data_IF_477838600381
#
_entry.id   IF_477838600381
#
_cell.length_a   1.000
_cell.length_b   1.000
_cell.length_c   1.000
_cell.angle_alpha   90.00
_cell.angle_beta   90.00
_cell.angle_gamma   90.00
#
_symmetry.space_group_name_H-M   'P 1'
#
loop_
_entity.id
_entity.type
_entity.pdbx_description
1 polymer ?
#
# COMPACT_ATOMS: atom_id res chain seq x y z
N UNK A 1 2.04 -4.17 28.81
CA UNK A 1 1.75 -5.51 28.50
C UNK A 1 1.88 -5.21 26.85
N UNK A 2 2.53 -5.88 26.25
CA UNK A 2 2.52 -5.83 24.59
C UNK A 2 0.76 -5.70 23.61
N UNK A 3 1.37 -4.83 23.05
CA UNK A 3 -0.23 -4.67 21.93
C UNK A 3 -0.48 -5.79 20.78
N UNK A 4 -1.71 -6.16 21.22
CA UNK A 4 -2.27 -7.13 20.31
C UNK A 4 -2.19 -6.96 18.56
N UNK A 5 -1.65 -7.27 18.29
CA UNK A 5 -1.62 -6.60 16.50
C UNK A 5 -2.19 -7.94 15.69
N UNK A 6 -3.13 -7.86 14.75
CA UNK A 6 -3.66 -9.16 14.01
C UNK A 6 -3.30 -8.61 12.82
N UNK A 7 -2.29 -9.80 11.61
CA UNK A 7 -1.98 -9.00 10.37
C UNK A 7 -3.53 -9.90 9.22
N UNK A 8 -4.25 -9.61 8.89
CA UNK A 8 -5.32 -10.28 7.62
C UNK A 8 -4.55 -9.73 6.05
N UNK A 9 -4.38 -11.56 5.62
CA UNK A 9 -3.53 -11.80 4.48
C UNK A 9 -2.01 -11.82 4.94
N UNK A 10 -1.55 -12.55 5.85
CA UNK A 10 -0.30 -12.81 6.08
C UNK A 10 0.40 -13.59 4.73
N UNK A 11 -0.27 -14.60 4.13
CA UNK A 11 0.72 -15.10 3.11
C UNK A 11 0.62 -14.06 1.65
N UNK A 12 0.47 -13.17 1.80
CA UNK A 12 0.66 -11.69 0.70
C UNK A 12 2.27 -11.67 1.06
N UNK A 13 2.94 -11.08 -0.02
CA UNK A 13 4.45 -10.61 -0.10
C UNK A 13 4.08 -9.20 1.24
N UNK A 14 3.50 -8.60 0.73
CA UNK A 14 3.15 -7.57 2.09
C UNK A 14 3.20 -8.13 3.20
N UNK A 15 2.54 -9.18 3.66
CA UNK A 15 1.69 -9.26 5.12
C UNK A 15 3.04 -10.17 5.29
N UNK A 16 3.55 -10.85 4.68
CA UNK A 16 4.79 -11.47 5.08
C UNK A 16 6.05 -10.67 5.26
N UNK A 17 6.31 -9.55 5.24
CA UNK A 17 7.05 -8.71 5.45
C UNK A 17 7.21 -7.86 6.91
N UNK A 18 5.66 -7.19 6.64
CA UNK A 18 5.20 -6.87 7.48
C UNK A 18 5.29 -8.11 9.37
N UNK A 19 4.79 -9.15 9.00
CA UNK A 19 5.20 -9.98 9.63
C UNK A 19 6.13 -10.12 10.42
N UNK A 20 7.53 -10.52 9.55
CA UNK A 20 8.95 -10.36 9.64
C UNK A 20 9.44 -9.46 10.24
N UNK A 21 9.29 -7.61 10.23
CA UNK A 21 9.64 -6.38 11.22
C UNK A 21 8.90 -7.22 12.40
N UNK A 22 7.27 -6.86 12.65
CA UNK A 22 6.74 -7.22 13.94
C UNK A 22 6.87 -8.30 14.75
N UNK A 23 7.55 -9.43 14.33
CA UNK A 23 7.95 -10.49 15.12
C UNK A 23 9.34 -10.17 15.68
N UNK A 24 9.86 -9.60 15.67
CA UNK A 24 11.11 -9.15 16.08
C UNK A 24 10.95 -7.92 17.55
N UNK A 25 9.80 -7.79 17.46
CA UNK A 25 9.74 -6.40 18.64
C UNK A 25 8.71 -7.53 19.80
N UNK A 26 9.37 -6.61 20.87
CA UNK A 26 9.00 -7.40 22.51
C UNK A 26 7.48 -6.56 23.00
N UNK A 27 7.37 -5.55 22.62
CA UNK A 27 6.23 -4.81 22.72
C UNK A 27 4.99 -4.78 21.76
N UNK A 28 4.94 -6.09 20.58
CA UNK A 28 3.88 -6.12 20.12
C UNK A 28 3.82 -7.95 19.88
N UNK A 29 2.40 -7.89 20.88
CA UNK A 29 1.91 -9.44 20.43
C UNK A 29 1.12 -10.27 19.19
N UNK A 30 1.66 -10.83 18.40
CA UNK A 30 1.29 -10.99 17.02
C UNK A 30 -0.04 -12.09 17.36
N UNK A 31 -1.46 -11.84 16.84
CA UNK A 31 -2.41 -13.16 16.54
C UNK A 31 -2.49 -13.36 15.87
N UNK A 32 -2.39 -15.16 15.56
CA UNK A 32 -2.15 -15.94 14.54
C UNK A 32 -3.94 -16.42 14.19
N UNK A 33 -3.47 -16.97 12.93
CA UNK A 33 -4.99 -17.84 12.65
C UNK A 33 -4.67 -18.82 12.16
N UNK A 34 -5.38 -20.35 12.59
CA UNK A 34 -4.62 -21.42 12.52
C UNK A 34 -4.71 -21.36 10.70
N UNK A 35 -3.54 -21.68 10.25
CA UNK A 35 -3.91 -21.74 8.35
C UNK A 35 -4.68 -22.35 7.97
N UNK A 36 -5.51 -23.19 7.81
CA UNK A 36 -6.61 -24.28 7.60
C UNK A 36 -7.92 -23.19 7.80
N UNK A 37 -8.28 -22.06 8.61
CA UNK A 37 -9.09 -21.22 9.31
C UNK A 37 -8.91 -20.32 8.62
N UNK A 38 -8.00 -19.59 7.67
CA UNK A 38 -7.62 -18.41 7.15
C UNK A 38 -8.83 -17.88 6.35
N UNK A 39 -9.73 -18.55 5.74
CA UNK A 39 -10.61 -18.49 5.01
C UNK A 39 -11.69 -18.30 5.47
N UNK A 40 -12.34 -19.14 6.70
CA UNK A 40 -12.71 -18.92 7.78
C UNK A 40 -13.31 -17.69 8.13
N UNK A 41 -14.32 -16.92 7.86
CA UNK A 41 -15.27 -15.76 7.60
C UNK A 41 -15.43 -15.45 9.55
N UNK A 42 -15.66 -16.46 10.32
CA UNK A 42 -16.21 -16.12 11.82
C UNK A 42 -14.15 -16.23 12.61
N UNK A 43 -13.36 -17.32 12.08
CA UNK A 43 -12.33 -17.08 12.63
C UNK A 43 -11.75 -15.35 12.51
N UNK A 44 -11.57 -15.27 11.44
CA UNK A 44 -11.27 -14.14 10.96
C UNK A 44 -11.94 -12.92 11.89
N UNK A 45 -13.44 -12.66 11.65
CA UNK A 45 -14.04 -12.21 12.51
C UNK A 45 -13.26 -11.76 14.03
N UNK A 46 -13.51 -12.79 15.03
CA UNK A 46 -12.83 -12.98 16.06
C UNK A 46 -11.52 -12.16 16.59
N UNK A 47 -10.69 -12.35 15.39
CA UNK A 47 -9.34 -11.98 15.67
C UNK A 47 -9.42 -10.48 14.86
N UNK A 48 -10.12 -10.42 14.23
CA UNK A 48 -10.31 -8.82 14.05
C UNK A 48 -10.36 -8.13 15.07
N UNK A 49 -11.23 -8.54 16.05
CA UNK A 49 -12.43 -8.03 17.13
C UNK A 49 -11.54 -8.01 18.59
N UNK A 50 -10.46 -8.96 18.45
CA UNK A 50 -9.59 -8.78 19.48
C UNK A 50 -8.64 -8.61 19.64
N UNK A 51 -8.31 -8.26 18.51
CA UNK A 51 -7.08 -7.08 18.16
C UNK A 51 -7.37 -5.42 18.62
N UNK A 52 -5.42 -5.26 18.99
CA UNK A 52 -5.99 -3.58 19.02
C UNK A 52 -5.32 -2.86 17.80
N UNK A 53 -5.10 -3.15 16.74
CA UNK A 53 -4.42 -2.94 15.58
C UNK A 53 -4.81 -4.15 14.67
N UNK A 54 -5.63 -3.85 13.21
CA UNK A 54 -5.39 -4.94 12.58
C UNK A 54 -4.13 -4.06 11.08
N UNK A 55 -4.05 -4.95 10.62
CA UNK A 55 -3.49 -4.46 9.26
C UNK A 55 -3.91 -5.26 8.19
N UNK A 56 -4.38 -4.52 7.04
CA UNK A 56 -5.00 -6.34 5.85
C UNK A 56 -4.27 -5.48 5.09
N UNK A 57 -3.36 -6.64 4.41
CA UNK A 57 -2.80 -6.98 3.59
C UNK A 57 -3.55 -7.73 2.31
N UNK A 58 -4.78 -7.06 2.06
CA UNK A 58 -5.62 -8.01 1.25
C UNK A 58 -5.78 -7.46 -0.10
N UNK A 59 -6.40 -7.82 -0.84
CA UNK A 59 -7.15 -7.39 -1.98
C UNK A 59 -8.32 -6.33 -1.38
N UNK A 60 -8.53 -5.18 -2.06
CA UNK A 60 -9.64 -4.52 -2.10
C UNK A 60 -11.17 -4.76 -1.82
N UNK A 61 -11.40 -5.96 -2.38
CA UNK A 61 -13.22 -6.16 -1.51
C UNK A 61 -13.03 -7.17 -0.47
N UNK A 62 -12.07 -7.67 -0.57
CA UNK A 62 -11.46 -8.55 0.78
C UNK A 62 -11.17 -7.72 1.98
N UNK A 63 -10.55 -6.34 1.72
CA UNK A 63 -10.38 -5.15 2.56
C UNK A 63 -11.33 -4.69 3.20
N UNK A 64 -12.12 -4.33 2.14
CA UNK A 64 -13.89 -4.05 2.52
C UNK A 64 -14.73 -4.96 3.14
N UNK A 65 -14.67 -5.99 3.19
CA UNK A 65 -15.38 -7.43 4.23
C UNK A 65 -14.98 -7.13 5.16
N UNK A 66 -13.44 -7.21 5.52
CA UNK A 66 -12.46 -7.63 6.71
C UNK A 66 -12.89 -6.62 7.57
N UNK A 67 -13.00 -4.55 6.80
CA UNK A 67 -13.40 -3.67 7.49
C UNK A 67 -15.23 -3.97 7.83
N UNK A 68 -15.86 -4.38 7.29
CA UNK A 68 -17.18 -4.33 7.72
C UNK A 68 -17.60 -5.95 8.78
N UNK A 69 -16.21 -6.78 9.22
CA UNK A 69 -16.64 -7.61 10.15
C UNK A 69 -15.73 -7.40 11.75
N UNK A 70 -15.79 -5.98 11.61
CA UNK A 70 -14.96 -5.33 13.15
C UNK A 70 -16.65 -4.51 13.41
N UNK A 71 -16.65 -5.04 14.36
CA UNK A 71 -18.02 -4.74 15.35
C UNK A 71 -17.27 -3.86 16.99
N UNK A 72 -16.13 -4.14 17.27
CA UNK A 72 -15.27 -3.34 18.40
C UNK A 72 -14.90 -2.36 17.62
N UNK A 73 -15.27 -1.12 18.34
CA UNK A 73 -15.03 0.43 18.15
C UNK A 73 -13.64 0.86 18.35
N UNK A 74 -12.88 0.10 19.05
CA UNK A 74 -11.95 0.40 19.84
C UNK A 74 -10.33 -0.46 18.63
N UNK A 75 -10.78 -0.96 17.63
CA UNK A 75 -9.79 -2.03 17.52
C UNK A 75 -9.68 -0.21 16.25
N UNK A 76 -7.93 -0.27 16.00
CA UNK A 76 -8.01 0.36 15.05
C UNK A 76 -7.31 -0.17 13.76
N UNK A 77 -6.93 0.35 12.45
CA UNK A 77 -7.03 -0.27 11.36
C UNK A 77 -5.90 0.38 10.31
N UNK A 78 -5.25 -0.55 9.86
CA UNK A 78 -3.98 -0.15 9.04
C UNK A 78 -4.08 -1.11 7.30
N UNK A 79 -4.71 0.02 6.85
CA UNK A 79 -4.91 -0.95 5.73
C UNK A 79 -3.99 -1.05 4.01
N UNK A 80 -3.39 -1.66 3.30
CA UNK A 80 -2.56 -1.88 2.13
C UNK A 80 -3.09 -1.54 1.23
N UNK A 81 -4.80 -1.90 1.17
CA UNK A 81 -5.05 -1.92 -0.59
C UNK A 81 -5.44 -1.09 -0.65
N UNK A 82 -5.94 -0.27 -2.08
CA UNK A 82 -6.56 0.45 -2.56
C UNK A 82 -7.79 1.31 -2.15
N UNK A 83 -8.45 0.29 -1.01
CA UNK A 83 -9.52 0.52 -0.96
C UNK A 83 -9.68 1.78 -0.49
N UNK A 84 -9.38 2.58 0.70
CA UNK A 84 -10.27 3.23 0.93
C UNK A 84 -8.65 4.75 1.03
N UNK A 85 -7.95 4.55 0.36
CA UNK A 85 -7.03 5.75 -0.09
C UNK A 85 -7.48 6.72 -0.53
N UNK A 86 -8.11 7.19 -0.72
CA UNK A 86 -9.21 8.41 -1.44
C UNK A 86 -10.08 8.51 -0.52
N UNK A 87 -10.89 7.69 0.70
CA UNK A 87 -12.05 7.59 1.55
C UNK A 87 -11.95 8.62 2.44
N UNK A 88 -12.93 9.32 2.20
CA UNK A 88 -13.38 10.96 3.54
C UNK A 88 -12.74 10.45 4.75
N UNK A 89 -13.08 9.25 4.94
CA UNK A 89 -13.32 8.40 6.27
C UNK A 89 -11.92 7.95 6.90
N UNK A 90 -11.01 7.84 6.24
CA UNK A 90 -9.72 7.10 6.64
C UNK A 90 -8.58 8.34 6.41
N UNK A 91 -7.56 8.37 7.47
CA UNK A 91 -6.27 9.24 7.53
C UNK A 91 -5.55 8.61 6.18
N UNK A 92 -4.81 9.55 5.42
CA UNK A 92 -3.77 8.80 4.67
C UNK A 92 -2.19 8.61 4.93
N UNK A 93 -1.62 7.53 5.16
CA UNK A 93 -0.70 7.35 5.76
C UNK A 93 0.73 7.41 5.43
N UNK A 94 0.44 8.67 4.83
CA UNK A 94 2.38 9.59 4.70
C UNK A 94 2.13 10.41 5.80
N UNK A 95 3.20 10.14 6.34
CA UNK A 95 3.63 10.76 8.06
C UNK A 95 3.94 12.57 7.32
N UNK A 96 4.72 12.43 6.18
CA UNK A 96 5.41 13.81 5.79
C UNK A 96 4.47 14.50 4.94
N UNK A 97 3.18 13.86 4.94
CA UNK A 97 2.58 14.76 3.35
C UNK A 97 2.26 16.56 4.04
N UNK A 98 1.97 16.63 5.04
CA UNK A 98 1.72 17.98 5.40
C UNK A 98 1.96 18.51 6.87
N UNK A 99 2.47 19.94 7.31
CA UNK A 99 2.04 20.04 9.00
C UNK A 99 0.99 19.19 9.92
N UNK A 100 1.16 18.43 10.81
CA UNK A 100 0.12 17.69 11.58
C UNK A 100 -0.40 16.54 11.00
N UNK A 101 0.31 15.72 10.33
CA UNK A 101 -0.60 14.64 9.08
C UNK A 101 0.37 13.49 10.20
N UNK A 102 1.51 13.50 10.76
CA UNK A 102 2.05 12.73 11.60
C UNK A 102 1.01 12.19 13.28
N UNK A 103 0.79 13.79 13.32
CA UNK A 103 -0.22 13.78 14.47
C UNK A 103 -1.81 13.21 14.35
N UNK A 104 -2.52 13.25 12.92
CA UNK A 104 -3.96 12.81 12.47
C UNK A 104 -3.26 11.26 12.51
N UNK A 105 -2.49 10.61 12.24
CA UNK A 105 -1.67 9.64 11.97
C UNK A 105 -1.92 8.70 13.24
N UNK A 106 -1.21 9.35 14.23
CA UNK A 106 -1.00 8.86 15.32
C UNK A 106 -2.44 8.51 16.20
N UNK A 107 -3.78 9.33 15.79
CA UNK A 107 -4.76 9.81 16.47
C UNK A 107 -5.90 8.97 15.84
N UNK A 108 -5.83 8.60 14.69
CA UNK A 108 -6.40 7.88 13.67
C UNK A 108 -7.20 6.26 14.05
N UNK A 109 -8.23 6.24 13.48
CA UNK A 109 -8.82 4.84 14.25
C UNK A 109 -8.66 3.73 12.83
N UNK A 110 -8.89 4.81 11.74
CA UNK A 110 -8.81 4.09 10.14
C UNK A 110 -7.27 4.74 9.90
N UNK A 111 -6.84 4.43 8.80
CA UNK A 111 -5.47 4.93 8.35
C UNK A 111 -5.05 3.89 7.20
N UNK A 112 -5.28 4.66 6.03
CA UNK A 112 -4.77 3.90 4.39
C UNK A 112 -3.59 4.51 4.34
N UNK A 113 -2.71 3.28 4.07
CA UNK A 113 -1.91 3.25 3.56
C UNK A 113 -1.54 3.52 2.12
N UNK A 114 -0.36 4.38 2.20
CA UNK A 114 0.21 4.68 0.59
C UNK A 114 0.34 3.70 -0.49
N UNK A 115 -0.14 3.98 -1.71
CA UNK A 115 0.92 3.57 -2.90
C UNK A 115 2.31 3.54 -2.74
N UNK A 116 2.94 2.59 -3.64
CA UNK A 116 4.33 2.98 -3.40
C UNK A 116 5.05 3.76 -4.39
N UNK A 117 4.30 3.97 -5.78
CA UNK A 117 4.38 5.10 -6.73
C UNK A 117 3.85 6.12 -6.14
N UNK A 118 2.52 6.72 -5.47
CA UNK A 118 1.76 7.87 -4.89
C UNK A 118 3.38 8.29 -4.18
N UNK A 119 3.47 7.50 -2.98
CA UNK A 119 4.84 7.60 -2.11
C UNK A 119 6.03 9.03 -2.44
N UNK A 120 6.15 8.44 -3.43
CA UNK A 120 7.84 8.90 -3.89
C UNK A 120 7.19 10.44 -5.04
N UNK A 121 5.82 10.34 -5.94
CA UNK A 121 5.38 11.21 -6.75
C UNK A 121 4.58 12.52 -5.51
N UNK A 122 4.07 12.40 -4.39
CA UNK A 122 3.51 12.86 -3.58
C UNK A 122 4.33 13.57 -2.92
N UNK A 123 5.51 13.09 -2.36
CA UNK A 123 6.26 13.53 -1.52
C UNK A 123 7.08 14.90 -2.95
N UNK A 124 7.85 14.67 -3.67
CA UNK A 124 8.39 15.23 -4.69
C UNK A 124 7.59 16.69 -5.22
N UNK A 125 6.35 16.35 -5.31
CA UNK A 125 5.45 17.20 -6.17
C UNK A 125 4.34 18.24 -5.05
N UNK A 126 4.03 17.53 -3.51
CA UNK A 126 3.13 18.47 -2.81
C UNK A 126 3.79 19.67 -2.11
N UNK A 127 4.54 19.65 -1.87
CA UNK A 127 5.89 21.08 -1.34
C UNK A 127 6.10 22.04 -2.44
N UNK A 128 6.32 21.58 -3.84
CA UNK A 128 6.20 22.45 -5.13
C UNK A 128 4.77 23.35 -5.12
N UNK A 129 3.53 22.39 -5.29
CA UNK A 129 2.26 22.86 -5.49
C UNK A 129 1.93 23.81 -4.21
N UNK A 130 2.43 23.48 -3.22
CA UNK A 130 1.87 24.17 -1.87
C UNK A 130 2.99 25.64 -1.93
N UNK A 131 4.31 25.38 -2.50
CA UNK A 131 4.83 26.55 -2.63
C UNK A 131 4.45 27.98 -3.63
N UNK A 132 3.41 27.01 -4.67
CA UNK A 132 2.89 27.88 -6.00
C UNK A 132 3.79 27.85 -6.97
N UNK A 133 5.04 26.81 -7.07
CA UNK A 133 6.24 26.87 -7.92
C UNK A 133 5.38 26.27 -8.62
N UNK A 134 4.46 25.31 -8.85
CA UNK A 134 3.78 24.28 -10.19
C UNK A 134 1.99 24.24 -9.80
N UNK A 135 1.69 24.90 -10.60
CA UNK A 135 0.54 25.22 -11.00
C UNK A 135 -0.31 23.89 -10.53
N UNK A 136 -1.50 23.47 -10.00
CA UNK A 136 -2.10 22.38 -9.59
C UNK A 136 -2.70 22.01 -11.05
N UNK A 137 -3.15 22.90 -12.00
CA UNK A 137 -3.69 22.79 -13.39
C UNK A 137 -2.48 22.41 -14.10
N UNK A 138 -1.51 22.03 -13.68
CA UNK A 138 -0.04 21.82 -14.69
C UNK A 138 -0.46 20.09 -15.03
N UNK A 139 -0.04 20.07 -16.39
CA UNK A 139 -0.02 18.94 -17.50
C UNK A 139 1.04 17.90 -16.61
N UNK A 140 0.87 17.43 -15.68
CA UNK A 140 2.30 16.31 -15.35
C UNK A 140 2.24 14.98 -15.81
N UNK A 141 3.49 14.82 -15.91
CA UNK A 141 4.00 13.62 -16.56
C UNK A 141 4.60 12.53 -15.58
N UNK A 142 4.74 11.48 -15.54
CA UNK A 142 5.35 10.49 -14.70
C UNK A 142 5.70 9.46 -15.12
N UNK A 143 7.00 9.17 -15.23
CA UNK A 143 7.56 8.00 -15.84
C UNK A 143 8.18 7.21 -14.57
N UNK A 144 7.84 6.31 -13.86
CA UNK A 144 8.19 5.71 -12.80
C UNK A 144 9.03 4.53 -13.05
N UNK A 145 10.14 2.92 -12.85
CA UNK A 145 10.58 1.92 -12.80
C UNK A 145 10.41 1.51 -11.09
N UNK A 146 9.84 0.24 -11.24
CA UNK A 146 10.42 -0.10 -9.91
C UNK A 146 10.41 -1.73 -10.20
N UNK A 147 11.08 -2.06 -9.02
CA UNK A 147 11.51 -3.89 -9.11
C UNK A 147 10.24 -4.37 -8.98
N UNK A 148 10.59 -5.87 -9.61
CA UNK A 148 9.16 -6.83 -9.41
C UNK A 148 8.76 -6.79 -8.82
N UNK A 149 8.87 -7.20 -7.40
CA UNK A 149 8.73 -7.26 -6.07
C UNK A 149 7.31 -6.65 -6.11
N UNK A 150 7.32 -5.18 -6.56
CA UNK A 150 5.70 -4.26 -6.33
C UNK A 150 4.59 -4.99 -6.71
N UNK A 151 4.74 -6.05 -8.34
CA UNK A 151 3.57 -6.47 -8.18
C UNK A 151 3.52 -7.55 -7.87
N UNK A 152 3.65 -8.14 -6.90
CA UNK A 152 3.70 -9.34 -5.58
C UNK A 152 3.64 -10.31 -5.92
N UNK A 153 3.04 -11.14 -5.36
CA UNK A 153 4.16 -12.68 -5.25
C UNK A 153 3.60 -13.27 -7.11
N UNK A 154 2.88 -13.12 -7.75
CA UNK A 154 2.70 -13.79 -9.20
C UNK A 154 3.32 -13.18 -9.89
N UNK A 155 3.88 -11.52 -9.70
CA UNK A 155 5.06 -11.17 -10.63
C UNK A 155 6.48 -11.84 -10.15
N UNK A 156 6.72 -12.07 -8.77
CA UNK A 156 7.99 -12.46 -8.77
C UNK A 156 7.98 -13.82 -8.73
N UNK A 157 7.09 -14.88 -8.60
CA UNK A 157 7.25 -15.87 -9.02
C UNK A 157 7.11 -15.96 -10.67
N UNK A 158 6.36 -14.91 -11.49
CA UNK A 158 7.12 -15.24 -13.31
C UNK A 158 8.62 -14.56 -13.02
N UNK A 159 8.77 -13.69 -12.75
CA UNK A 159 10.69 -13.12 -12.92
C UNK A 159 11.09 -14.51 -12.04
N UNK A 160 11.29 -15.09 -11.07
CA UNK A 160 11.89 -16.43 -10.79
C UNK A 160 11.87 -17.43 -11.57
N UNK A 161 10.70 -17.87 -12.06
CA UNK A 161 10.62 -18.88 -13.08
C UNK A 161 11.97 -18.53 -15.04
N UNK A 162 11.51 -17.00 -15.10
CA UNK A 162 12.40 -17.17 -16.38
C UNK A 162 13.47 -17.19 -16.15
N UNK A 163 13.91 -16.57 -15.10
CA UNK A 163 15.45 -16.88 -14.78
C UNK A 163 15.99 -17.75 -14.76
N UNK A 164 15.09 -18.88 -14.70
CA UNK A 164 15.50 -20.51 -14.77
C UNK A 164 15.81 -20.59 -16.33
N UNK A 165 14.86 -20.39 -16.78
CA UNK A 165 14.56 -20.66 -18.48
C UNK A 165 15.98 -19.81 -19.56
N UNK A 166 16.43 -19.17 -18.95
CA UNK A 166 17.61 -18.86 -19.34
C UNK A 166 17.13 -17.35 -20.55
N UNK A 167 15.92 -16.55 -20.39
CA UNK A 167 14.91 -15.74 -21.36
C UNK A 167 15.67 -14.35 -20.86
N UNK A 168 16.62 -13.85 -22.24
CA UNK A 168 17.24 -12.37 -21.82
C UNK A 168 16.46 -11.55 -22.23
N UNK A 169 14.66 -11.66 -22.28
CA UNK A 169 13.79 -11.17 -22.80
C UNK A 169 12.96 -10.46 -21.63
N UNK A 170 13.49 -10.85 -20.15
CA UNK A 170 13.46 -10.10 -19.07
C UNK A 170 14.41 -8.81 -18.42
N UNK A 171 15.57 -8.52 -19.09
CA UNK A 171 16.73 -8.13 -18.61
C UNK A 171 16.17 -6.46 -18.68
N UNK A 172 15.46 -6.06 -19.84
CA UNK A 172 14.80 -4.89 -20.49
C UNK A 172 14.05 -4.42 -19.51
N UNK A 173 13.94 -2.99 -19.00
CA UNK A 173 12.68 -2.28 -18.52
C UNK A 173 11.70 -2.09 -19.21
N UNK A 174 10.22 -2.59 -19.03
CA UNK A 174 8.89 -2.76 -19.46
C UNK A 174 7.96 -2.01 -19.14
N UNK A 175 7.14 -1.22 -19.75
CA UNK A 175 6.48 -0.45 -19.05
C UNK A 175 4.94 -1.28 -19.26
N UNK A 176 4.18 -0.98 -18.45
CA UNK A 176 2.52 -1.96 -18.20
C UNK A 176 1.53 -0.62 -17.90
N UNK A 177 0.23 -1.48 -17.74
CA UNK A 177 -1.00 -0.28 -17.00
C UNK A 177 -1.00 0.32 -18.83
N UNK A 178 -0.69 0.07 -19.77
CA UNK A 178 -0.74 1.08 -21.05
C UNK A 178 -2.53 1.75 -21.33
N UNK A 179 -3.58 1.19 -20.55
CA UNK A 179 -4.64 1.83 -20.72
C UNK A 179 -5.13 3.24 -19.79
N UNK A 180 -3.56 3.72 -19.50
CA UNK A 180 -3.39 4.61 -18.56
C UNK A 180 -4.73 5.24 -17.01
N UNK A 181 -4.81 3.88 -16.89
CA UNK A 181 -6.13 3.64 -15.72
C UNK A 181 -5.51 3.01 -14.40
N UNK A 182 -4.18 3.03 -14.20
CA UNK A 182 -3.04 2.91 -13.13
C UNK A 182 -4.15 3.38 -11.82
N UNK A 183 -4.28 2.12 -10.80
CA UNK A 183 -4.57 2.82 -9.55
C UNK A 183 -4.53 3.25 -8.38
N UNK A 184 -2.91 3.83 -9.15
CA UNK A 184 -2.31 4.98 -8.08
C UNK A 184 -2.69 6.32 -8.41
N UNK A 185 -3.49 6.31 -9.26
CA UNK A 185 -4.05 7.96 -9.93
C UNK A 185 -4.72 8.68 -9.05
N UNK A 186 -5.85 8.34 -8.70
CA UNK A 186 -6.66 8.56 -7.67
C UNK A 186 -5.22 9.31 -6.26
N UNK A 187 -4.55 8.34 -5.92
CA UNK A 187 -4.13 9.03 -4.81
C UNK A 187 -2.82 10.02 -4.97
N UNK A 188 -2.65 9.92 -6.41
CA UNK A 188 -1.86 10.70 -7.20
C UNK A 188 -2.17 12.39 -7.03
N UNK A 189 -3.07 12.46 -7.79
CA UNK A 189 -4.08 13.68 -7.85
C UNK A 189 -4.63 13.96 -6.58
N UNK A 190 -5.02 12.88 -5.87
CA UNK A 190 -5.89 14.22 -4.45
C UNK A 190 -4.55 14.61 -3.31
N UNK A 191 -3.26 14.12 -3.19
CA UNK A 191 -2.61 14.10 -2.32
C UNK A 191 -1.62 15.07 -2.45
N UNK A 192 -1.12 15.02 -4.22
CA UNK A 192 -0.09 15.86 -4.25
C UNK A 192 -0.86 17.53 -4.99
N UNK A 193 -2.25 17.57 -5.20
CA UNK A 193 -3.02 18.59 -5.21
C UNK A 193 -3.44 18.89 -5.88
N UNK A 194 -3.26 18.09 -7.38
CA UNK A 194 -3.71 18.40 -8.72
C UNK A 194 -4.99 18.73 -8.81
N UNK A 195 -5.23 19.26 -9.90
CA UNK A 195 -6.89 19.64 -10.28
C UNK A 195 -7.27 17.73 -11.19
N UNK A 196 -6.04 17.50 -11.83
CA UNK A 196 -6.27 16.29 -13.04
C UNK A 196 -5.05 15.24 -12.26
N UNK A 197 -5.57 14.03 -13.16
CA UNK A 197 -4.52 13.17 -12.34
C UNK A 197 -3.71 13.37 -13.87
N UNK A 198 -2.24 12.62 -12.85
CA UNK A 198 -0.88 12.81 -13.99
C UNK A 198 -0.98 11.76 -14.98
N UNK A 199 -0.10 12.04 -16.06
CA UNK A 199 -0.07 11.04 -17.05
C UNK A 199 1.03 10.06 -16.92
N UNK A 200 0.49 8.91 -16.01
CA UNK A 200 1.23 7.82 -15.42
C UNK A 200 1.81 6.66 -16.43
N UNK A 201 2.93 6.51 -16.45
CA UNK A 201 3.65 5.48 -17.37
C UNK A 201 4.66 4.70 -16.10
N UNK A 202 3.77 3.84 -16.07
CA UNK A 202 5.21 2.85 -14.89
C UNK A 202 5.47 1.89 -15.60
N UNK A 203 6.50 1.65 -14.89
CA UNK A 203 7.95 0.61 -15.71
C UNK A 203 7.73 -0.56 -14.82
N UNK A 204 8.42 -1.93 -14.80
CA UNK A 204 9.08 -2.88 -14.30
C UNK A 204 10.34 -2.97 -14.81
N UNK A 205 11.63 -2.86 -13.95
CA UNK A 205 12.45 -3.48 -14.09
C UNK A 205 13.27 -4.92 -13.35
N UNK A 206 14.18 -5.20 -14.32
CA UNK A 206 15.14 -6.86 -13.83
C UNK A 206 15.85 -6.30 -12.48
N UNK A 207 14.91 -6.18 -11.70
CA UNK A 207 15.58 -6.13 -9.96
C UNK A 207 14.77 -6.18 -8.39
N UNK A 208 14.82 -7.07 -7.56
CA UNK A 208 14.12 -7.13 -7.14
C UNK A 208 13.26 -6.59 -6.29
N UNK A 209 13.63 -5.03 -5.74
CA UNK A 209 13.10 -4.05 -4.74
C UNK A 209 13.63 -2.64 -4.81
N UNK A 210 13.26 -1.59 -5.11
CA UNK A 210 13.42 -0.05 -5.54
C UNK A 210 12.79 0.22 -6.68
N UNK A 211 12.73 1.87 -6.17
CA UNK A 211 11.78 2.13 -7.05
C UNK A 211 12.55 3.96 -7.94
N UNK A 212 12.25 3.88 -8.92
CA UNK A 212 12.54 5.43 -8.82
C UNK A 212 11.82 6.53 -10.13
N UNK A 213 10.81 7.22 -9.13
CA UNK A 213 9.66 7.97 -9.93
C UNK A 213 10.14 9.37 -10.58
N UNK A 214 10.54 9.44 -11.83
CA UNK A 214 10.63 11.18 -12.42
C UNK A 214 9.59 11.55 -13.12
N UNK A 215 9.15 12.99 -13.02
CA UNK A 215 8.49 13.45 -12.60
C UNK A 215 8.99 14.91 -13.66
#
# INVERSE_FOLDING_TARGET
MPHRVFIDGQAGTTGLEIHARLAQRSDINLLEVDPARRKDAAARAELLNAAEVVILCLPDDAAREAVALIENPAVRVLDASTAYRVARDWVYGLAELTPGQRTAIAGARRVSNPGCYPTGFVLALRPLIEAGLIDPGAAICVHALSGYSGGGRALVDRYKAQALEGVDAIHAPRPYALTLNHKHLPEMRQYAGLAEAPLFTPMVGHYYKGMLVQI
#
